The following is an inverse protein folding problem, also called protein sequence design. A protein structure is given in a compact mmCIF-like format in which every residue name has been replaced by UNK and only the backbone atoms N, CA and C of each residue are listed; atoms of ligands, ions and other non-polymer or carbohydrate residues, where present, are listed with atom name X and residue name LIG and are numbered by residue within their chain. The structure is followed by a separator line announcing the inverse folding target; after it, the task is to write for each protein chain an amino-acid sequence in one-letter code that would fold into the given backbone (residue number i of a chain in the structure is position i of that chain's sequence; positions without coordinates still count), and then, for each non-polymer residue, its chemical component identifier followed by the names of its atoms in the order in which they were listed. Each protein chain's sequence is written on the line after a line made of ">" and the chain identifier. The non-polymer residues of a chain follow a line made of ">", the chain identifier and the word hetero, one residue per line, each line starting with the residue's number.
data_IF_527345463806
#
_entry.id   IF_527345463806
#
_cell.length_a   1.000
_cell.length_b   1.000
_cell.length_c   1.000
_cell.angle_alpha   90.00
_cell.angle_beta   90.00
_cell.angle_gamma   90.00
#
_symmetry.space_group_name_H-M   'P 1'
#
loop_
_entity.id
_entity.type
_entity.pdbx_description
1 polymer ?
#
# COMPACT_ATOMS: atom_id res chain seq x y z
N UNK A 1 -18.14 -76.25 34.12
CA UNK A 1 -18.13 -75.28 35.04
C UNK A 1 -17.05 -74.41 34.93
N UNK A 2 -17.13 -73.34 35.17
CA UNK A 2 -16.76 -72.09 35.19
C UNK A 2 -15.35 -71.18 33.94
N UNK A 3 -15.36 -70.18 33.36
CA UNK A 3 -15.63 -68.95 33.97
C UNK A 3 -15.14 -67.81 32.93
N UNK A 4 -15.66 -67.18 32.75
CA UNK A 4 -15.71 -65.61 31.76
C UNK A 4 -13.98 -64.99 31.56
N UNK A 5 -13.29 -64.79 30.95
CA UNK A 5 -13.13 -63.53 30.89
C UNK A 5 -12.70 -62.53 29.61
N UNK A 6 -13.51 -61.20 29.29
CA UNK A 6 -13.32 -60.51 28.57
C UNK A 6 -12.08 -59.90 27.53
N UNK A 7 -12.62 -59.75 26.21
CA UNK A 7 -11.30 -58.55 25.60
C UNK A 7 -11.62 -57.65 25.09
N UNK A 8 -12.45 -56.64 25.45
CA UNK A 8 -13.31 -55.67 24.96
C UNK A 8 -12.40 -53.74 25.63
N UNK A 9 -10.79 -54.47 25.54
CA UNK A 9 -9.77 -53.79 25.88
C UNK A 9 -8.79 -52.80 24.44
N UNK A 10 -9.60 -53.48 23.62
CA UNK A 10 -8.57 -52.52 22.11
C UNK A 10 -9.30 -51.49 21.47
N UNK A 11 -10.60 -51.35 21.39
CA UNK A 11 -11.26 -50.38 20.95
C UNK A 11 -11.66 -49.07 21.65
N UNK A 12 -11.73 -49.03 22.91
CA UNK A 12 -11.63 -47.57 23.51
C UNK A 12 -10.43 -46.61 23.55
N UNK A 13 -9.76 -47.38 23.29
CA UNK A 13 -8.12 -46.12 23.41
C UNK A 13 -7.68 -45.86 22.17
N UNK A 14 -8.43 -46.24 21.20
CA UNK A 14 -8.14 -45.93 19.39
C UNK A 14 -9.00 -44.75 19.63
N UNK A 15 -10.28 -44.82 20.13
CA UNK A 15 -11.50 -43.90 19.40
C UNK A 15 -11.09 -42.48 20.20
N UNK A 16 -10.44 -42.36 21.66
CA UNK A 16 -10.11 -41.20 22.80
C UNK A 16 -9.16 -41.08 21.86
N UNK A 17 -8.31 -41.50 21.06
CA UNK A 17 -7.15 -40.56 20.40
C UNK A 17 -7.30 -39.85 19.31
N UNK A 18 -8.62 -40.19 18.56
CA UNK A 18 -9.13 -39.84 17.32
C UNK A 18 -9.93 -39.02 17.41
N UNK A 19 -10.51 -39.00 18.94
CA UNK A 19 -11.40 -37.57 19.06
C UNK A 19 -10.27 -36.51 19.94
N UNK A 20 -9.50 -36.78 20.65
CA UNK A 20 -8.50 -35.52 20.87
C UNK A 20 -7.55 -34.89 19.68
N UNK A 21 -7.98 -35.51 18.68
CA UNK A 21 -7.31 -34.75 17.40
C UNK A 21 -8.04 -33.49 16.30
N UNK A 22 -9.24 -33.32 17.13
CA UNK A 22 -10.23 -32.44 16.81
C UNK A 22 -10.95 -31.24 17.36
N UNK A 23 -9.26 -30.71 18.27
CA UNK A 23 -9.65 -29.18 18.89
C UNK A 23 -8.29 -28.67 18.61
N UNK A 24 -7.97 -28.27 17.63
CA UNK A 24 -6.63 -27.04 17.54
C UNK A 24 -7.25 -26.08 16.14
N UNK A 25 -8.56 -25.95 16.43
CA UNK A 25 -9.08 -24.74 14.90
C UNK A 25 -10.07 -23.98 15.63
N UNK A 26 -10.72 -24.00 16.91
CA UNK A 26 -11.23 -22.76 17.48
C UNK A 26 -9.95 -21.22 17.29
N UNK A 27 -10.06 -20.83 15.90
CA UNK A 27 -9.67 -19.53 16.07
C UNK A 27 -10.19 -18.82 17.17
N UNK A 28 -9.32 -18.42 17.58
CA UNK A 28 -9.28 -17.20 18.65
C UNK A 28 -9.80 -16.32 17.74
N UNK A 29 -10.73 -15.84 17.02
CA UNK A 29 -11.26 -14.46 17.37
C UNK A 29 -11.33 -14.11 18.37
N UNK A 30 -9.94 -13.19 18.94
CA UNK A 30 -9.33 -12.47 19.92
C UNK A 30 -10.15 -11.39 19.56
N UNK A 31 -11.31 -10.67 20.18
CA UNK A 31 -12.14 -9.79 20.10
C UNK A 31 -10.96 -8.56 18.85
N UNK A 32 -11.94 -8.49 17.71
CA UNK A 32 -11.48 -7.64 16.75
C UNK A 32 -11.19 -6.00 17.44
N UNK A 33 -10.41 -5.37 18.11
CA UNK A 33 -10.96 -4.24 18.62
C UNK A 33 -10.93 -3.55 17.17
N UNK A 34 -10.70 -3.27 16.11
CA UNK A 34 -11.19 -2.87 14.85
C UNK A 34 -12.70 -3.39 13.85
N UNK A 35 -12.98 -2.59 13.72
CA UNK A 35 -14.29 -3.22 12.12
C UNK A 35 -13.71 -2.46 10.69
N UNK A 36 -13.94 -3.56 9.96
CA UNK A 36 -13.91 -2.68 8.63
C UNK A 36 -14.77 -2.05 8.08
N UNK A 37 -14.83 -1.23 7.18
CA UNK A 37 -15.51 -0.11 6.56
C UNK A 37 -17.02 -0.51 6.48
N UNK A 38 -17.04 -2.08 6.08
CA UNK A 38 -18.51 -3.06 5.85
C UNK A 38 -19.53 -3.40 6.88
N UNK A 39 -18.69 -3.14 8.23
CA UNK A 39 -19.36 -3.17 9.50
C UNK A 39 -19.61 -2.05 10.04
N UNK A 40 -19.19 -0.48 9.96
CA UNK A 40 -19.12 0.97 10.19
C UNK A 40 -21.47 1.27 10.07
N UNK A 41 -21.79 1.96 11.04
CA UNK A 41 -22.44 2.28 10.86
C UNK A 41 -23.13 3.45 10.26
N UNK A 42 -24.25 3.92 9.45
CA UNK A 42 -24.40 4.41 8.50
C UNK A 42 -24.07 5.80 8.72
N UNK A 43 -24.13 6.51 10.22
CA UNK A 43 -23.37 7.59 10.65
C UNK A 43 -21.86 7.77 10.97
N UNK A 44 -21.52 6.54 11.12
CA UNK A 44 -20.12 6.43 10.73
C UNK A 44 -19.61 6.81 9.60
N UNK A 45 -20.11 5.82 8.51
CA UNK A 45 -19.66 6.20 6.94
C UNK A 45 -20.00 7.58 6.52
N UNK A 46 -21.00 8.28 7.42
CA UNK A 46 -21.37 9.34 6.67
C UNK A 46 -20.08 10.75 7.52
N UNK A 47 -19.48 10.30 8.14
CA UNK A 47 -17.48 10.88 8.73
C UNK A 47 -16.92 10.92 7.87
N UNK A 48 -16.69 9.49 6.67
CA UNK A 48 -15.43 9.23 6.25
C UNK A 48 -15.75 9.00 5.19
N UNK A 49 -16.96 9.12 4.16
CA UNK A 49 -17.24 9.43 2.83
C UNK A 49 -17.62 10.62 2.45
N UNK A 50 -16.35 10.88 1.91
CA UNK A 50 -15.94 12.32 1.08
C UNK A 50 -16.95 12.64 -0.11
N UNK A 51 -17.01 11.49 -0.52
CA UNK A 51 -18.11 11.58 -1.75
C UNK A 51 -19.22 12.50 -1.77
N UNK A 52 -19.04 13.78 -2.55
CA UNK A 52 -19.90 14.51 -2.45
C UNK A 52 -21.67 14.36 -3.26
N UNK A 53 -22.94 14.89 -2.78
CA UNK A 53 -23.76 14.82 -3.71
C UNK A 53 -23.44 15.58 -5.07
N UNK A 54 -23.71 14.80 -6.50
CA UNK A 54 -23.25 15.50 -7.78
C UNK A 54 -23.25 14.33 -8.19
N UNK A 55 -23.20 14.67 -9.84
CA UNK A 55 -22.75 14.16 -11.33
C UNK A 55 -21.83 13.26 -11.14
N UNK A 56 -21.37 11.95 -10.98
CA UNK A 56 -20.45 11.51 -11.24
C UNK A 56 -19.83 10.76 -12.92
N UNK A 57 -18.39 10.85 -13.13
CA UNK A 57 -17.99 10.73 -14.41
C UNK A 57 -18.76 9.27 -15.03
N UNK A 58 -18.95 9.43 -16.54
CA UNK A 58 -19.90 8.27 -16.84
C UNK A 58 -18.65 7.71 -17.03
N UNK A 59 -17.31 7.45 -17.42
CA UNK A 59 -16.61 6.33 -17.69
C UNK A 59 -15.97 5.47 -15.97
N UNK A 60 -15.38 6.46 -15.04
CA UNK A 60 -15.08 6.34 -13.72
C UNK A 60 -15.92 6.83 -12.58
N UNK A 61 -17.04 5.65 -12.35
CA UNK A 61 -17.89 6.24 -11.47
C UNK A 61 -17.65 7.07 -9.94
N UNK A 62 -16.41 6.51 -9.72
CA UNK A 62 -16.31 6.86 -8.37
C UNK A 62 -15.54 8.54 -8.70
N UNK A 63 -15.16 8.96 -9.59
CA UNK A 63 -15.20 10.63 -9.53
C UNK A 63 -15.67 11.25 -10.04
N UNK A 64 -15.85 12.91 -9.38
CA UNK A 64 -16.65 13.91 -9.78
C UNK A 64 -17.11 13.78 -11.10
N UNK A 65 -18.25 14.34 -11.80
CA UNK A 65 -18.17 14.62 -13.79
C UNK A 65 -17.56 15.80 -13.77
N UNK A 66 -17.55 16.98 -13.26
CA UNK A 66 -16.63 18.21 -13.15
C UNK A 66 -15.52 17.62 -13.44
N UNK A 67 -14.54 17.99 -14.70
CA UNK A 67 -13.19 18.03 -14.80
C UNK A 67 -12.36 18.59 -14.38
N UNK A 68 -10.76 18.42 -13.64
CA UNK A 68 -10.40 19.07 -13.06
C UNK A 68 -9.36 20.29 -13.61
N UNK A 69 -9.37 21.18 -13.43
CA UNK A 69 -9.42 21.65 -12.03
C UNK A 69 -10.99 22.56 -11.75
N UNK A 70 -11.50 21.77 -10.41
CA UNK A 70 -12.92 22.16 -10.45
C UNK A 70 -13.09 23.93 -9.93
N UNK A 71 -14.51 24.27 -10.42
CA UNK A 71 -14.96 25.78 -10.01
C UNK A 71 -15.97 25.93 -8.71
N UNK A 72 -14.99 26.64 -8.26
CA UNK A 72 -16.05 26.81 -7.07
C UNK A 72 -17.43 27.21 -6.48
N UNK A 73 -18.36 26.88 -5.60
CA UNK A 73 -17.88 26.26 -4.52
C UNK A 73 -17.69 24.71 -4.24
N UNK A 74 -16.30 24.61 -3.64
CA UNK A 74 -15.50 23.46 -3.86
C UNK A 74 -16.68 22.64 -3.00
N UNK A 75 -17.06 20.67 -3.48
CA UNK A 75 -17.32 20.17 -2.30
C UNK A 75 -16.48 19.44 -1.07
N UNK A 76 -16.60 18.84 -0.50
CA UNK A 76 -15.77 18.28 0.31
C UNK A 76 -14.74 17.04 -0.74
N UNK A 77 -15.38 16.53 -1.42
CA UNK A 77 -14.52 15.45 -2.27
C UNK A 77 -13.37 16.54 -3.23
N UNK A 78 -13.73 17.16 -3.35
CA UNK A 78 -13.07 17.86 -4.90
C UNK A 78 -11.59 18.95 -3.69
N UNK A 79 -12.19 19.37 -2.74
CA UNK A 79 -11.26 19.88 -1.80
C UNK A 79 -10.06 18.88 -1.42
N UNK A 80 -10.74 17.28 -1.09
CA UNK A 80 -9.77 16.15 -1.25
C UNK A 80 -8.92 16.44 -2.23
N UNK A 81 -9.05 16.13 -3.61
CA UNK A 81 -8.49 16.44 -5.21
C UNK A 81 -7.25 17.77 -5.00
N UNK A 82 -7.89 18.67 -4.69
CA UNK A 82 -6.95 20.16 -4.67
C UNK A 82 -6.48 20.18 -3.35
N UNK A 83 -6.14 19.35 -2.65
CA UNK A 83 -5.29 19.13 -1.67
C UNK A 83 -3.83 18.30 -1.99
N UNK A 84 -4.16 17.56 -2.99
CA UNK A 84 -3.06 16.88 -4.02
C UNK A 84 -2.22 17.66 -4.83
N UNK A 85 -2.44 19.11 -4.49
CA UNK A 85 -1.64 20.04 -5.12
C UNK A 85 -0.84 20.49 -4.47
N UNK A 86 -0.77 20.10 -2.80
CA UNK A 86 0.16 20.59 -1.56
C UNK A 86 0.77 19.20 -1.40
N UNK A 87 1.69 18.63 -2.08
CA UNK A 87 2.70 17.26 -1.66
C UNK A 87 4.25 17.78 -1.22
N UNK A 88 4.81 17.63 -0.97
CA UNK A 88 6.05 16.90 -0.35
C UNK A 88 7.20 16.57 -1.85
N UNK A 89 6.64 16.12 -2.68
CA UNK A 89 6.80 15.96 -4.51
C UNK A 89 6.64 17.58 -5.22
N UNK A 90 7.47 18.02 -5.83
CA UNK A 90 7.64 18.34 -6.89
C UNK A 90 6.48 17.55 -8.11
N UNK A 91 5.71 18.74 -8.55
CA UNK A 91 4.79 18.51 -9.68
C UNK A 91 4.99 18.80 -10.56
N UNK A 92 6.24 18.89 -11.33
CA UNK A 92 7.45 18.91 -12.40
C UNK A 92 8.50 17.80 -12.37
N UNK A 93 8.86 17.63 -13.28
CA UNK A 93 10.28 17.36 -14.19
C UNK A 93 11.17 17.84 -13.31
N UNK A 94 11.67 17.34 -12.00
CA UNK A 94 12.61 18.01 -11.39
C UNK A 94 14.18 17.18 -11.16
N UNK A 95 15.13 17.71 -11.19
CA UNK A 95 16.30 17.52 -9.83
C UNK A 95 16.40 17.67 -8.59
N UNK A 96 16.36 16.83 -7.60
CA UNK A 96 16.24 17.05 -6.42
C UNK A 96 17.54 16.64 -5.38
N UNK A 97 18.45 17.78 -4.83
CA UNK A 97 19.19 17.09 -3.64
C UNK A 97 18.78 17.02 -2.65
N UNK A 98 18.49 15.69 -1.79
CA UNK A 98 18.09 15.76 -0.71
C UNK A 98 19.08 15.80 0.60
N UNK A 99 19.23 16.44 1.70
CA UNK A 99 20.04 15.98 2.83
C UNK A 99 18.67 15.72 3.68
N UNK A 100 19.38 14.55 4.50
CA UNK A 100 18.07 14.17 5.32
C UNK A 100 18.80 13.78 6.52
N UNK A 101 18.25 14.14 7.72
CA UNK A 101 18.26 13.06 8.95
C UNK A 101 16.66 12.82 9.75
N UNK A 102 16.84 11.28 10.50
CA UNK A 102 15.24 10.94 11.32
C UNK A 102 16.28 10.63 12.54
N UNK A 103 15.61 10.62 13.85
CA UNK A 103 16.13 10.19 14.76
C UNK A 103 15.46 8.85 14.85
N UNK A 104 16.22 8.21 15.14
CA UNK A 104 15.56 6.23 15.51
C UNK A 104 14.93 6.22 16.83
N UNK A 105 13.61 5.27 16.87
CA UNK A 105 13.14 5.20 18.60
C UNK A 105 14.19 5.11 19.63
N UNK A 106 15.25 4.25 19.44
CA UNK A 106 16.53 4.40 19.93
C UNK A 106 17.33 5.37 19.89
N UNK A 107 16.94 6.77 20.20
CA UNK A 107 17.80 7.80 20.31
C UNK A 107 19.13 8.08 19.32
N UNK A 108 19.47 7.05 18.35
CA UNK A 108 20.22 7.53 17.18
C UNK A 108 19.82 8.23 16.23
N UNK A 109 20.47 9.24 15.81
CA UNK A 109 20.68 10.03 14.22
C UNK A 109 21.10 9.23 13.04
N UNK A 110 19.83 8.53 12.00
CA UNK A 110 20.50 8.10 11.07
C UNK A 110 19.88 9.11 9.95
N UNK A 111 21.40 9.53 8.68
CA UNK A 111 21.21 10.87 7.72
C UNK A 111 21.70 10.49 6.82
N UNK A 112 21.13 10.57 5.65
CA UNK A 112 21.56 10.51 3.95
C UNK A 112 21.54 11.58 3.43
N UNK A 113 22.48 11.38 1.80
CA UNK A 113 22.39 12.53 1.19
C UNK A 113 22.08 11.54 -0.08
N UNK A 114 20.76 12.07 -0.82
CA UNK A 114 20.19 11.27 -2.13
C UNK A 114 20.21 12.67 -3.36
N UNK A 115 20.69 12.25 -4.29
CA UNK A 115 20.48 13.05 -5.60
C UNK A 115 19.55 12.42 -6.02
N UNK A 116 18.17 13.09 -6.18
CA UNK A 116 16.45 12.54 -6.77
C UNK A 116 16.62 13.12 -8.25
N UNK A 117 16.62 12.04 -8.94
CA UNK A 117 15.76 12.85 -10.57
C UNK A 117 14.26 12.18 -11.01
N UNK A 118 13.71 13.27 -10.80
CA UNK A 118 12.09 13.00 -11.07
C UNK A 118 11.80 13.60 -12.36
N UNK A 119 10.96 12.30 -13.29
CA UNK A 119 10.27 12.76 -14.42
C UNK A 119 9.07 12.54 -14.27
N UNK A 120 8.52 12.95 -14.66
CA UNK A 120 6.53 13.12 -14.60
C UNK A 120 6.60 12.49 -16.68
N UNK A 121 5.86 11.14 -16.47
CA UNK A 121 5.98 10.71 -17.47
C UNK A 121 4.60 11.75 -18.62
N UNK A 122 4.95 12.27 -20.08
CA UNK A 122 4.47 12.52 -20.87
C UNK A 122 3.12 12.67 -21.10
N UNK A 123 1.90 13.81 -20.61
CA UNK A 123 0.69 13.68 -21.11
C UNK A 123 0.40 15.05 -20.06
N UNK A 124 0.32 15.23 -18.78
CA UNK A 124 0.52 16.41 -17.70
C UNK A 124 1.68 16.13 -16.67
N UNK A 125 2.07 17.48 -16.79
CA UNK A 125 2.57 17.77 -15.48
C UNK A 125 1.84 17.81 -13.88
N UNK A 126 1.64 17.32 -12.71
CA UNK A 126 1.21 18.24 -11.35
C UNK A 126 -0.22 17.11 -11.70
N UNK A 127 -1.09 17.36 -10.90
CA UNK A 127 -2.01 16.75 -10.53
C UNK A 127 -3.51 16.23 -11.80
N UNK A 128 -3.22 17.23 -12.26
CA UNK A 128 -3.89 16.55 -13.49
C UNK A 128 -3.95 15.46 -14.47
N UNK A 129 -2.50 15.38 -14.36
CA UNK A 129 -1.57 14.36 -15.08
C UNK A 129 -1.99 12.99 -14.60
N UNK A 130 -1.65 13.05 -13.10
CA UNK A 130 -2.25 12.17 -12.21
C UNK A 130 -3.41 11.43 -11.76
N UNK A 131 -4.45 12.62 -12.23
CA UNK A 131 -5.90 12.07 -12.60
C UNK A 131 -6.31 11.59 -13.45
N UNK A 132 -5.65 11.94 -15.32
CA UNK A 132 -5.90 11.75 -16.50
C UNK A 132 -5.23 10.25 -16.36
N UNK A 133 -3.97 10.12 -15.98
CA UNK A 133 -3.55 8.78 -16.20
C UNK A 133 -4.17 7.35 -15.89
N UNK A 134 -4.31 6.21 -16.73
CA UNK A 134 -5.08 5.35 -16.43
C UNK A 134 -4.79 4.61 -15.46
N UNK A 135 -5.30 3.75 -14.36
CA UNK A 135 -5.34 2.74 -13.18
C UNK A 135 -4.44 2.04 -14.05
N UNK A 136 -2.86 1.60 -12.82
CA UNK A 136 -2.22 0.54 -13.75
C UNK A 136 -0.88 1.19 -14.45
N UNK A 137 -1.07 2.31 -14.80
CA UNK A 137 -0.44 2.80 -15.47
C UNK A 137 0.74 3.74 -14.78
N UNK A 138 1.92 4.43 -14.83
CA UNK A 138 3.06 5.25 -14.46
C UNK A 138 2.84 6.38 -15.23
N UNK A 139 2.49 7.17 -13.77
CA UNK A 139 2.76 8.83 -14.15
C UNK A 139 3.84 9.48 -13.74
N UNK A 140 4.74 8.99 -12.96
CA UNK A 140 5.84 9.05 -12.07
C UNK A 140 6.67 8.14 -12.26
N UNK A 141 8.34 8.55 -12.70
CA UNK A 141 9.46 7.79 -12.81
C UNK A 141 10.54 8.44 -11.83
N UNK A 142 11.38 8.06 -10.60
CA UNK A 142 12.54 8.47 -9.95
C UNK A 142 12.97 7.86 -9.53
N UNK A 143 14.02 8.53 -9.82
CA UNK A 143 15.67 7.25 -9.56
C UNK A 143 16.57 8.01 -8.40
N UNK A 144 16.92 7.67 -7.63
CA UNK A 144 17.61 8.01 -6.03
C UNK A 144 18.91 7.57 -6.15
N UNK A 145 19.59 8.10 -5.91
CA UNK A 145 21.01 7.81 -5.85
C UNK A 145 21.56 8.52 -4.90
N UNK A 146 21.76 7.18 -3.91
CA UNK A 146 22.02 7.49 -2.50
C UNK A 146 23.54 7.92 -2.69
N UNK A 147 24.24 9.25 -2.35
CA UNK A 147 25.77 9.44 -2.08
C UNK A 147 26.33 9.39 -0.73
N UNK A 148 25.82 9.57 0.29
CA UNK A 148 26.00 9.14 1.86
C UNK A 148 25.04 8.92 2.68
N UNK A 149 25.12 7.62 4.00
CA UNK A 149 26.39 6.96 4.10
C UNK A 149 26.83 6.21 3.54
N UNK A 150 28.20 6.27 3.68
CA UNK A 150 29.40 5.41 2.57
C UNK A 150 29.08 4.24 2.30
N UNK A 151 28.25 3.32 3.40
CA UNK A 151 27.87 1.65 3.62
C UNK A 151 27.18 1.58 2.36
N UNK A 152 26.23 2.71 1.52
CA UNK A 152 24.97 2.45 0.83
C UNK A 152 25.41 3.61 -0.08
N UNK A 153 26.30 3.96 -0.29
CA UNK A 153 27.20 5.63 -1.22
C UNK A 153 26.63 4.05 -2.84
N UNK A 154 26.63 5.07 -3.80
CA UNK A 154 26.34 4.32 -5.09
C UNK A 154 25.31 3.24 -5.18
N UNK A 155 24.21 3.08 -4.13
CA UNK A 155 23.05 2.52 -4.01
C UNK A 155 21.89 3.40 -4.97
N UNK A 156 21.06 2.72 -6.33
CA UNK A 156 20.30 3.15 -7.01
C UNK A 156 18.80 2.65 -6.44
N UNK A 157 17.64 3.85 -6.76
CA UNK A 157 16.53 2.94 -6.69
C UNK A 157 15.87 3.74 -7.80
N UNK A 158 15.26 2.70 -8.59
CA UNK A 158 14.23 3.62 -9.30
C UNK A 158 13.02 3.12 -8.88
N UNK A 159 11.93 4.08 -8.92
CA UNK A 159 10.56 3.99 -8.53
C UNK A 159 9.91 4.86 -9.54
N UNK A 160 8.80 3.36 -10.01
CA UNK A 160 7.95 4.02 -10.92
C UNK A 160 6.55 3.83 -9.84
N UNK A 161 5.98 5.36 -9.75
CA UNK A 161 4.65 5.62 -9.54
C UNK A 161 3.29 5.39 -10.28
N UNK A 162 2.48 4.66 -9.98
CA UNK A 162 1.48 4.17 -11.02
C UNK A 162 -0.02 4.99 -10.04
N UNK A 163 -0.90 5.37 -11.15
CA UNK A 163 -2.21 5.20 -10.74
C UNK A 163 -2.80 4.36 -10.31
N UNK A 164 -3.42 4.08 -8.37
CA UNK A 164 -3.32 2.81 -8.48
C UNK A 164 -5.35 3.35 -8.56
N UNK A 165 -6.22 2.52 -8.41
CA UNK A 165 -7.89 2.48 -8.28
C UNK A 165 -8.31 1.25 -7.16
N UNK A 166 -9.68 1.18 -6.99
CA UNK A 166 -10.31 -0.02 -6.52
C UNK A 166 -9.42 -1.67 -6.54
N UNK A 167 -9.53 -1.31 -7.85
CA UNK A 167 -8.71 -2.96 -8.41
C UNK A 167 -7.55 -2.99 -8.52
N UNK A 168 -6.92 -1.90 -9.57
CA UNK A 168 -5.59 -2.32 -9.14
C UNK A 168 -5.07 -1.19 -8.92
N UNK A 169 -4.55 -1.95 -7.30
CA UNK A 169 -3.55 -1.39 -5.94
C UNK A 169 -2.54 -1.13 -6.40
N UNK A 170 -1.61 -1.40 -7.31
CA UNK A 170 -0.13 -1.07 -6.98
C UNK A 170 0.17 0.29 -7.22
N UNK A 171 0.35 1.03 -6.11
CA UNK A 171 1.11 2.19 -6.18
C UNK A 171 2.75 2.95 -7.07
N UNK A 172 3.40 1.38 -6.30
CA UNK A 172 4.76 1.84 -6.75
C UNK A 172 5.31 0.27 -6.92
N UNK A 173 5.87 0.90 -8.22
CA UNK A 173 6.96 -0.65 -8.66
C UNK A 173 8.63 0.02 -8.16
N UNK A 174 9.47 -0.59 -7.09
CA UNK A 174 10.71 -0.17 -6.83
C UNK A 174 11.68 -0.91 -7.39
N UNK A 175 12.28 -1.13 -7.78
CA UNK A 175 13.94 -1.67 -8.73
C UNK A 175 15.09 -0.74 -7.54
N UNK A 176 15.63 -1.70 -6.94
CA UNK A 176 17.18 -1.51 -6.37
C UNK A 176 18.23 -1.95 -6.74
N UNK A 177 19.36 -1.41 -7.19
CA UNK A 177 20.66 -1.80 -7.69
C UNK A 177 21.44 -1.44 -6.42
N UNK A 178 22.26 -2.51 -6.22
CA UNK A 178 22.97 -2.84 -4.77
C UNK A 178 24.69 -2.82 -5.54
N UNK A 179 25.57 -1.39 -5.30
CA UNK A 179 26.92 -1.98 -6.27
C UNK A 179 27.83 -2.85 -5.81
N UNK A 180 27.57 -3.60 -4.25
CA UNK A 180 28.41 -5.05 -3.98
C UNK A 180 27.86 -5.78 -4.32
N UNK A 181 26.66 -5.68 -4.96
CA UNK A 181 26.00 -7.14 -5.67
C UNK A 181 26.17 -7.42 -7.01
N UNK A 182 26.30 -5.55 -7.48
CA UNK A 182 26.07 -5.52 -9.38
C UNK A 182 24.92 -6.00 -9.65
N UNK A 183 23.91 -5.39 -8.73
CA UNK A 183 22.35 -6.51 -9.44
C UNK A 183 21.53 -5.94 -8.92
N UNK A 184 20.03 -5.29 -9.99
CA UNK A 184 18.94 -5.00 -9.83
C UNK A 184 18.09 -6.04 -9.02
N UNK A 185 17.11 -5.81 -7.83
CA UNK A 185 16.18 -6.54 -7.49
C UNK A 185 14.77 -5.56 -7.44
N UNK A 186 13.53 -6.36 -7.96
CA UNK A 186 12.24 -5.64 -7.53
C UNK A 186 11.93 -6.04 -6.18
N UNK A 187 11.39 -4.70 -5.08
CA UNK A 187 10.81 -4.87 -3.99
C UNK A 187 9.65 -4.29 -3.62
N UNK A 188 8.89 -4.88 -3.29
CA UNK A 188 8.47 -6.17 -2.68
C UNK A 188 9.05 -7.22 -3.99
N UNK A 189 9.50 -8.40 -3.66
CA UNK A 189 10.06 -9.42 -4.59
C UNK A 189 8.77 -9.79 -5.12
N UNK A 190 8.00 -10.19 -6.43
CA UNK A 190 6.90 -11.01 -6.87
C UNK A 190 6.39 -12.06 -5.79
N UNK A 191 5.14 -12.10 -5.51
CA UNK A 191 5.19 -13.52 -4.56
C UNK A 191 5.51 -14.65 -5.97
N UNK A 192 5.93 -15.81 -5.42
CA UNK A 192 6.14 -17.06 -6.00
C UNK A 192 4.81 -17.65 -5.48
N UNK A 193 4.35 -18.37 -6.84
CA UNK A 193 3.16 -19.20 -7.26
C UNK A 193 4.14 -20.82 -6.48
#
# INVERSE_FOLDING_TARGET
>A
MDKRCSTNAGIGLALVMLLSSFSIATQAEGSRSWRSVENLLPEEVARVDLSGPGPRDSKVPYIPAEPYPFTAPFTAEEMAYRAMEFTQHARWSSVIVDVYGSMTGSGYMDQGVTVTYKQWVAGAAGVQGQIETAPGDVYMRMIHHYTYPPRIAGQQHMWQVRRSDQELKTRLDMFVYTPGLRRVRRIPQPQRD
#
